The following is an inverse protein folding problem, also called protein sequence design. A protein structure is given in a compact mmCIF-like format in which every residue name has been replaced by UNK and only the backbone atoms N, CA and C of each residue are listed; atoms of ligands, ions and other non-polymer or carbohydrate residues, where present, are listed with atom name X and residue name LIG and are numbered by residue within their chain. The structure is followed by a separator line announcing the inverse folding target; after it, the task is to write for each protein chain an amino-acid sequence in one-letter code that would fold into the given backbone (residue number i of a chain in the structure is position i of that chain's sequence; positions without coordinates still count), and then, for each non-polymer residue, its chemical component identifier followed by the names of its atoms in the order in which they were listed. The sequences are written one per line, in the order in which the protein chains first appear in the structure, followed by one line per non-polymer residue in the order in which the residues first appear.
data_IF_672126689789
#
_entry.id   IF_672126689789
#
_cell.length_a   1.000
_cell.length_b   1.000
_cell.length_c   1.000
_cell.angle_alpha   90.00
_cell.angle_beta   90.00
_cell.angle_gamma   90.00
#
_symmetry.space_group_name_H-M   'P 1'
#
loop_
_entity.id
_entity.type
_entity.pdbx_description
1 polymer ?
#
# COMPACT_ATOMS: atom_id res chain seq x y z
N UNK A 1 -16.90 -14.06 -0.54
CA UNK A 1 -16.72 -14.70 -1.98
C UNK A 1 -16.77 -16.04 -1.65
N UNK A 2 -16.38 -16.51 -2.75
CA UNK A 2 -16.52 -18.12 -3.12
C UNK A 2 -15.51 -19.02 -2.79
N UNK A 3 -15.28 -20.10 -2.35
CA UNK A 3 -14.25 -20.57 -2.54
C UNK A 3 -13.43 -21.32 -3.71
N UNK A 4 -12.37 -20.36 -3.90
CA UNK A 4 -11.32 -20.09 -5.41
C UNK A 4 -10.11 -21.93 -5.05
N UNK A 5 -9.61 -22.12 -5.91
CA UNK A 5 -8.91 -23.31 -6.23
C UNK A 5 -7.84 -23.22 -7.04
N UNK A 6 -6.63 -22.51 -6.64
CA UNK A 6 -5.59 -22.54 -7.57
C UNK A 6 -4.43 -23.23 -7.65
N UNK A 7 -3.89 -23.64 -8.66
CA UNK A 7 -2.65 -24.38 -9.11
C UNK A 7 -2.17 -24.05 -9.59
N UNK A 8 -0.66 -24.16 -9.31
CA UNK A 8 1.05 -23.46 -9.71
C UNK A 8 1.81 -24.41 -9.77
N UNK A 9 2.68 -24.49 -10.55
CA UNK A 9 4.10 -25.09 -10.71
C UNK A 9 4.97 -24.33 -9.81
N UNK A 10 5.60 -24.50 -8.66
CA UNK A 10 6.76 -23.67 -7.92
C UNK A 10 8.02 -24.47 -8.31
N UNK A 11 9.17 -23.53 -8.13
CA UNK A 11 10.40 -24.35 -7.84
C UNK A 11 10.78 -24.65 -6.43
N UNK A 12 11.81 -25.64 -6.51
CA UNK A 12 11.83 -25.86 -5.37
C UNK A 12 12.63 -24.54 -4.30
N UNK A 13 12.87 -23.54 -4.83
CA UNK A 13 13.21 -21.67 -4.00
C UNK A 13 12.20 -21.51 -3.65
N UNK A 14 11.44 -21.28 -4.63
CA UNK A 14 9.70 -20.89 -4.32
C UNK A 14 9.15 -21.58 -3.49
N UNK A 15 9.25 -22.69 -3.22
CA UNK A 15 8.20 -23.81 -2.27
C UNK A 15 9.23 -23.18 -0.64
N UNK A 16 10.22 -23.08 -0.95
CA UNK A 16 11.30 -22.80 0.32
C UNK A 16 10.98 -21.75 0.95
N UNK A 17 10.27 -20.25 0.08
CA UNK A 17 10.40 -19.24 0.63
C UNK A 17 8.54 -19.42 1.11
N UNK A 18 7.69 -20.19 0.38
CA UNK A 18 6.49 -19.96 0.51
C UNK A 18 6.37 -20.82 2.06
N UNK A 19 7.20 -21.65 2.26
CA UNK A 19 7.30 -22.02 3.84
C UNK A 19 7.80 -21.77 4.34
N UNK A 20 9.30 -20.74 4.33
CA UNK A 20 9.54 -19.82 4.81
C UNK A 20 8.71 -18.85 5.93
N UNK A 21 8.03 -18.44 4.89
CA UNK A 21 7.45 -17.52 5.10
C UNK A 21 6.11 -17.66 6.10
N UNK A 22 5.65 -18.53 5.88
CA UNK A 22 4.00 -19.00 7.03
C UNK A 22 4.84 -20.42 7.76
N UNK A 23 6.09 -20.39 8.21
CA UNK A 23 5.92 -21.72 8.72
C UNK A 23 5.35 -21.65 10.28
N UNK A 24 4.98 -21.01 11.04
CA UNK A 24 4.00 -20.84 12.07
C UNK A 24 2.38 -21.82 11.97
N UNK A 25 2.56 -21.85 10.74
CA UNK A 25 0.35 -22.02 10.07
C UNK A 25 1.11 -23.87 9.46
N UNK A 26 1.80 -24.63 9.49
CA UNK A 26 2.60 -25.46 9.35
C UNK A 26 1.67 -26.40 9.92
N UNK A 27 0.93 -27.34 9.34
CA UNK A 27 -0.10 -28.91 10.12
C UNK A 27 1.05 -30.01 9.29
N UNK A 28 0.18 -31.47 9.90
CA UNK A 28 0.83 -32.66 9.15
C UNK A 28 0.40 -32.64 7.58
N UNK A 29 1.12 -32.65 6.40
CA UNK A 29 1.17 -32.70 5.34
C UNK A 29 0.35 -33.94 4.63
N UNK A 30 -0.66 -33.67 3.89
CA UNK A 30 -0.97 -35.52 3.32
C UNK A 30 -0.56 -35.91 2.80
N UNK A 31 -0.52 -37.04 2.30
CA UNK A 31 0.15 -38.14 1.49
C UNK A 31 1.22 -37.00 -0.12
N UNK A 32 2.12 -37.88 -0.12
CA UNK A 32 2.71 -37.16 -1.30
C UNK A 32 3.39 -35.68 -1.25
N UNK A 33 2.47 -34.89 0.03
CA UNK A 33 2.64 -33.48 -0.03
C UNK A 33 4.21 -33.18 0.59
N UNK A 34 4.90 -32.10 0.16
CA UNK A 34 5.94 -32.01 0.73
C UNK A 34 5.70 -31.30 2.16
N UNK A 35 4.64 -30.22 2.39
CA UNK A 35 4.24 -29.76 3.23
C UNK A 35 2.76 -28.91 3.36
N UNK A 36 1.79 -28.79 4.26
CA UNK A 36 0.71 -27.99 4.03
C UNK A 36 0.90 -27.00 4.80
N UNK A 37 0.30 -25.88 4.44
CA UNK A 37 -0.43 -24.39 5.49
C UNK A 37 -1.56 -24.16 5.44
N UNK A 38 -2.21 -24.12 6.86
CA UNK A 38 -3.37 -23.31 7.22
C UNK A 38 -3.50 -22.59 7.77
N UNK A 39 -4.00 -21.29 6.65
CA UNK A 39 -3.92 -20.25 7.30
C UNK A 39 -5.81 -19.51 7.20
N UNK A 40 -5.85 -18.70 7.93
CA UNK A 40 -7.34 -18.32 8.25
C UNK A 40 -8.17 -18.21 7.36
N UNK A 41 -8.27 -17.97 6.22
CA UNK A 41 -9.40 -18.16 4.90
C UNK A 41 -8.18 -19.14 3.52
N UNK A 42 -7.01 -19.69 3.89
CA UNK A 42 -6.46 -20.46 2.74
C UNK A 42 -5.72 -21.55 3.01
N UNK A 43 -5.93 -22.53 2.42
CA UNK A 43 -5.22 -23.88 3.09
C UNK A 43 -3.66 -23.91 1.62
N UNK A 44 -2.72 -24.22 1.81
CA UNK A 44 -1.63 -24.28 1.01
C UNK A 44 -1.13 -25.69 1.26
N UNK A 45 -1.10 -26.51 -0.07
CA UNK A 45 -0.62 -27.77 -0.26
C UNK A 45 0.09 -27.96 -1.31
N UNK A 46 1.82 -28.32 -0.80
CA UNK A 46 2.77 -28.08 -1.77
C UNK A 46 3.16 -29.62 -2.09
N UNK A 47 3.19 -30.27 -3.49
CA UNK A 47 3.97 -31.67 -3.49
C UNK A 47 5.09 -31.54 -3.97
N UNK A 48 5.77 -32.79 -3.71
CA UNK A 48 7.16 -33.16 -4.18
C UNK A 48 7.25 -32.49 -5.49
N UNK A 49 6.27 -33.22 -6.55
CA UNK A 49 6.41 -32.64 -8.05
C UNK A 49 6.32 -31.49 -8.50
N UNK A 50 6.16 -30.48 -7.19
CA UNK A 50 6.15 -28.94 -7.72
C UNK A 50 5.11 -28.15 -7.66
N UNK A 51 4.13 -29.37 -7.49
CA UNK A 51 2.38 -28.60 -7.68
C UNK A 51 2.40 -27.95 -6.78
N UNK A 52 1.78 -27.18 -6.31
CA UNK A 52 1.37 -25.80 -4.82
C UNK A 52 -0.51 -26.07 -5.61
N UNK A 53 -0.56 -26.20 -4.65
CA UNK A 53 -2.23 -25.99 -4.62
C UNK A 53 -2.92 -24.79 -3.64
N UNK A 54 -3.80 -23.58 -4.18
CA UNK A 54 -4.06 -22.86 -2.84
C UNK A 54 -5.55 -22.82 -3.10
N UNK A 55 -6.24 -23.15 -1.61
CA UNK A 55 -7.83 -23.40 -1.37
C UNK A 55 -7.96 -22.80 -0.42
N UNK A 56 -9.16 -21.41 -1.15
CA UNK A 56 -9.82 -21.00 -0.24
C UNK A 56 -10.75 -19.49 -0.53
N UNK A 57 -11.17 -18.31 0.18
CA UNK A 57 -11.36 -17.12 -0.63
C UNK A 57 -10.22 -16.56 -0.58
N UNK A 58 -9.26 -16.67 0.41
CA UNK A 58 -7.87 -15.91 0.01
C UNK A 58 -7.14 -16.84 -0.86
N UNK A 59 -7.46 -17.51 -1.35
CA UNK A 59 -6.40 -18.28 -2.29
C UNK A 59 -5.55 -17.87 -3.38
N UNK A 60 -6.43 -16.76 -4.36
CA UNK A 60 -5.82 -15.92 -5.23
C UNK A 60 -4.87 -14.52 -4.45
N UNK A 61 -4.92 -14.52 -3.69
CA UNK A 61 -4.23 -13.52 -2.46
C UNK A 61 -2.48 -14.19 -2.39
N UNK A 62 -2.46 -15.42 -1.80
CA UNK A 62 -1.35 -15.96 -1.55
C UNK A 62 -0.75 -16.86 -2.86
N UNK A 63 -1.44 -17.03 -3.86
CA UNK A 63 -1.01 -17.35 -5.13
C UNK A 63 -0.23 -16.41 -6.19
N UNK A 64 -1.11 -15.34 -5.62
CA UNK A 64 -0.19 -14.35 -6.68
C UNK A 64 0.81 -13.83 -6.48
N UNK A 65 1.53 -14.04 -5.67
CA UNK A 65 2.86 -14.15 -5.31
C UNK A 65 3.90 -14.75 -6.20
N UNK A 66 3.47 -15.76 -6.88
CA UNK A 66 3.97 -17.05 -7.38
C UNK A 66 3.59 -16.99 -8.79
N UNK A 67 2.39 -16.25 -9.43
CA UNK A 67 2.15 -16.36 -10.30
C UNK A 67 3.20 -15.68 -11.16
N UNK A 68 3.63 -16.09 -12.82
CA UNK A 68 4.17 -15.16 -13.51
C UNK A 68 3.43 -13.98 -13.96
N UNK A 69 4.15 -12.59 -14.24
CA UNK A 69 3.43 -11.54 -14.79
C UNK A 69 2.88 -12.13 -15.87
N UNK A 70 1.59 -11.52 -16.15
CA UNK A 70 0.80 -12.10 -17.28
C UNK A 70 1.69 -10.32 -18.05
N UNK A 71 2.09 -10.78 -19.06
CA UNK A 71 2.60 -9.98 -20.14
C UNK A 71 1.57 -8.58 -20.60
N UNK A 72 0.32 -8.98 -20.77
CA UNK A 72 -0.56 -8.20 -20.99
C UNK A 72 -0.91 -7.16 -20.63
N UNK A 73 -0.38 -7.09 -19.13
CA UNK A 73 -0.73 -6.25 -17.72
C UNK A 73 0.21 -5.28 -18.09
N UNK A 74 1.51 -5.30 -19.06
CA UNK A 74 2.00 -4.09 -18.87
C UNK A 74 2.47 -3.39 -20.27
N UNK A 75 2.69 -2.02 -20.06
CA UNK A 75 3.04 -1.03 -19.11
C UNK A 75 1.61 -1.00 -18.25
N UNK A 76 1.69 -0.52 -16.32
CA UNK A 76 0.71 -0.53 -16.13
C UNK A 76 0.58 1.02 -15.55
N UNK A 77 0.11 1.69 -14.94
CA UNK A 77 0.08 2.72 -14.05
C UNK A 77 -0.84 2.66 -12.65
N UNK A 78 -0.61 2.37 -11.62
CA UNK A 78 -1.08 2.81 -10.56
C UNK A 78 -0.94 3.41 -9.87
N UNK A 79 -1.59 3.55 -8.44
CA UNK A 79 -1.36 4.62 -7.07
C UNK A 79 -2.19 4.00 -6.31
N UNK A 80 -1.83 4.21 -4.63
CA UNK A 80 -2.08 3.86 -3.49
C UNK A 80 -1.63 5.01 -2.66
N UNK A 81 -1.82 5.32 -1.27
CA UNK A 81 -1.72 6.05 -0.41
C UNK A 81 -1.50 5.54 1.01
N UNK A 82 -0.64 5.83 1.63
CA UNK A 82 -0.19 6.26 3.16
C UNK A 82 -0.53 7.36 4.29
N UNK A 83 -0.92 6.92 5.43
CA UNK A 83 -1.18 7.54 6.28
C UNK A 83 -2.78 8.01 6.88
N UNK A 84 -3.61 7.63 6.06
CA UNK A 84 -4.92 8.13 6.03
C UNK A 84 -5.53 7.25 7.48
N UNK A 85 -5.04 5.97 7.83
CA UNK A 85 -5.24 5.32 8.83
C UNK A 85 -4.16 5.70 10.59
N UNK A 86 -3.86 6.86 10.30
CA UNK A 86 -2.81 7.23 11.31
C UNK A 86 -3.01 8.51 11.91
N UNK A 87 -2.87 8.41 13.44
CA UNK A 87 -3.41 10.16 13.45
C UNK A 87 -2.12 10.98 13.10
N UNK A 88 -0.88 10.78 13.75
CA UNK A 88 0.61 11.58 13.45
C UNK A 88 0.60 11.24 12.31
N UNK A 89 1.49 12.39 11.93
CA UNK A 89 1.97 12.10 10.26
C UNK A 89 0.93 12.73 9.14
N UNK A 90 1.36 12.69 7.93
CA UNK A 90 1.03 13.10 6.82
C UNK A 90 0.15 12.62 6.02
N UNK A 91 -1.04 12.57 4.68
CA UNK A 91 -1.01 11.97 4.03
C UNK A 91 0.06 12.18 2.60
N UNK A 92 0.47 10.86 2.23
CA UNK A 92 1.05 10.70 1.16
C UNK A 92 0.37 9.82 0.07
N UNK A 93 0.17 10.26 -1.20
CA UNK A 93 0.22 9.53 -2.20
C UNK A 93 0.77 9.31 -3.56
N UNK A 94 1.37 8.35 -3.78
CA UNK A 94 1.92 8.21 -5.27
C UNK A 94 0.96 7.54 -6.20
N UNK A 95 1.61 7.73 -7.29
CA UNK A 95 1.60 6.99 -8.56
C UNK A 95 3.01 6.62 -9.43
N UNK A 96 2.75 5.41 -9.75
CA UNK A 96 4.22 4.95 -10.61
C UNK A 96 3.68 4.34 -11.75
N UNK A 97 4.45 4.34 -12.80
CA UNK A 97 4.56 3.52 -14.28
C UNK A 97 5.49 2.33 -14.24
N UNK A 98 4.74 1.32 -14.29
CA UNK A 98 5.80 -0.10 -14.32
C UNK A 98 5.48 -0.47 -15.50
N UNK A 99 7.02 -0.93 -16.41
CA UNK A 99 6.88 -1.50 -17.62
C UNK A 99 6.99 -3.55 -17.52
N UNK A 100 7.15 -3.97 -18.45
CA UNK A 100 7.48 -5.34 -18.38
C UNK A 100 9.02 -5.49 -17.99
N UNK A 101 9.67 -4.46 -18.34
CA UNK A 101 11.56 -4.82 -18.11
C UNK A 101 11.89 -4.33 -16.78
N UNK A 102 10.99 -3.65 -15.84
CA UNK A 102 11.08 -3.36 -14.74
C UNK A 102 10.41 -4.45 -13.68
N UNK A 103 10.07 -5.44 -14.26
CA UNK A 103 9.56 -7.00 -13.12
C UNK A 103 10.44 -7.54 -12.51
N UNK A 104 11.63 -7.46 -13.06
CA UNK A 104 12.84 -8.48 -12.74
C UNK A 104 13.17 -7.69 -11.15
N UNK A 105 13.30 -6.22 -11.06
CA UNK A 105 13.86 -5.60 -10.25
C UNK A 105 12.77 -5.45 -9.36
N UNK A 106 12.08 -5.62 -9.37
CA UNK A 106 10.36 -5.25 -8.40
C UNK A 106 10.42 -6.79 -7.67
N UNK A 107 10.48 -7.94 -8.13
CA UNK A 107 10.37 -9.15 -7.67
C UNK A 107 11.99 -9.17 -6.56
N UNK A 108 13.06 -8.77 -6.93
CA UNK A 108 14.46 -8.73 -6.59
C UNK A 108 14.15 -8.01 -5.15
N UNK A 109 13.31 -6.37 -5.19
CA UNK A 109 12.96 -5.70 -4.39
C UNK A 109 11.93 -6.09 -3.14
N UNK A 110 11.16 -7.46 -3.53
CA UNK A 110 10.49 -7.82 -2.62
C UNK A 110 8.93 -6.87 -3.06
N UNK A 111 8.84 -6.35 -3.87
CA UNK A 111 7.62 -5.29 -4.19
C UNK A 111 6.35 -6.40 -3.92
N UNK A 112 6.28 -7.47 -4.43
CA UNK A 112 4.85 -8.32 -4.52
C UNK A 112 4.95 -9.10 -3.53
N UNK A 113 5.91 -9.35 -2.21
CA UNK A 113 5.41 -9.46 -1.18
C UNK A 113 5.43 -8.40 -0.11
N UNK A 114 4.37 -7.57 -0.10
CA UNK A 114 3.99 -6.15 0.47
C UNK A 114 3.35 -6.49 1.57
N UNK A 115 2.97 -7.83 1.96
CA UNK A 115 2.33 -7.82 3.45
C UNK A 115 3.50 -8.20 4.38
N UNK A 116 4.53 -9.27 3.55
CA UNK A 116 5.72 -9.22 4.37
C UNK A 116 7.12 -7.74 4.83
N UNK A 117 6.96 -7.30 3.66
CA UNK A 117 7.72 -5.83 3.94
C UNK A 117 8.07 -4.76 5.10
N UNK A 118 9.21 -5.11 5.62
CA UNK A 118 9.05 -3.95 6.74
C UNK A 118 9.22 -3.24 6.54
N UNK A 119 8.99 -1.96 7.81
CA UNK A 119 9.44 -0.45 7.33
C UNK A 119 11.25 -0.54 7.23
N UNK A 120 12.01 -1.22 7.74
CA UNK A 120 13.12 -1.64 7.21
C UNK A 120 14.01 -1.57 5.88
N UNK A 121 12.88 -2.32 5.29
CA UNK A 121 13.44 -3.25 4.03
C UNK A 121 12.56 -1.82 3.28
N UNK A 122 11.39 -1.01 3.66
CA UNK A 122 11.32 0.29 3.07
C UNK A 122 12.09 1.49 2.48
N UNK A 123 12.59 1.27 3.56
CA UNK A 123 13.89 2.69 4.06
C UNK A 123 14.75 2.30 2.61
N UNK A 124 15.21 0.96 3.15
CA UNK A 124 16.09 0.32 1.98
C UNK A 124 16.00 0.43 0.57
N UNK A 125 14.55 -0.35 0.28
CA UNK A 125 14.40 -0.59 -1.16
C UNK A 125 13.78 0.59 -1.52
N UNK A 126 12.97 1.67 -1.30
CA UNK A 126 11.85 2.54 -1.84
C UNK A 126 13.26 3.63 -2.68
N UNK A 127 14.37 3.79 -2.53
CA UNK A 127 14.88 4.71 -3.18
C UNK A 127 15.79 4.64 -4.69
N UNK A 128 15.46 2.89 -4.48
CA UNK A 128 15.76 1.95 -6.33
C UNK A 128 14.42 2.91 -6.74
N UNK A 129 13.47 2.12 -5.95
CA UNK A 129 12.01 2.24 -6.94
C UNK A 129 11.80 3.79 -7.76
N UNK A 130 12.11 4.67 -6.62
CA UNK A 130 12.04 6.14 -6.91
C UNK A 130 12.98 6.71 -7.92
N UNK A 131 13.95 5.73 -7.97
CA UNK A 131 15.42 6.34 -8.99
C UNK A 131 14.48 5.07 -10.46
N UNK A 132 14.30 4.47 -10.26
CA UNK A 132 13.76 3.68 -11.64
C UNK A 132 12.76 4.05 -12.31
N UNK A 133 11.58 4.26 -11.52
CA UNK A 133 10.41 4.14 -12.10
C UNK A 133 10.05 5.61 -12.16
N UNK A 134 8.89 5.85 -13.23
CA UNK A 134 8.36 7.18 -13.30
C UNK A 134 7.67 6.97 -12.40
N UNK A 135 7.35 8.28 -11.79
CA UNK A 135 6.64 8.25 -10.56
C UNK A 135 5.98 9.97 -10.19
N UNK A 136 4.91 9.74 -9.49
CA UNK A 136 4.45 11.56 -9.11
C UNK A 136 4.02 11.14 -7.31
N UNK A 137 4.53 11.44 -6.64
CA UNK A 137 4.65 11.64 -5.21
C UNK A 137 4.09 12.75 -5.09
N UNK A 138 2.52 12.99 -3.96
CA UNK A 138 2.43 14.00 -3.18
C UNK A 138 2.05 13.60 -1.70
N UNK A 139 2.63 14.90 -1.01
CA UNK A 139 2.96 14.57 0.25
C UNK A 139 1.74 15.89 0.93
N UNK A 140 0.62 15.66 1.74
CA UNK A 140 -0.09 16.61 2.26
C UNK A 140 0.16 16.45 3.72
N UNK A 141 1.12 17.76 4.23
CA UNK A 141 1.36 17.53 5.60
C UNK A 141 0.40 17.96 6.75
N UNK A 142 0.61 17.69 7.96
CA UNK A 142 -0.45 17.85 8.71
C UNK A 142 -1.61 19.32 9.00
N UNK A 143 -0.72 20.58 8.47
CA UNK A 143 -1.46 21.77 8.47
C UNK A 143 -2.32 21.81 7.61
N UNK A 144 -1.95 21.56 6.32
CA UNK A 144 -2.55 21.08 4.45
C UNK A 144 -3.56 20.35 4.76
N UNK A 145 -3.79 19.67 5.60
CA UNK A 145 -4.36 18.51 5.40
C UNK A 145 -5.71 19.01 6.65
N UNK A 146 -5.49 19.35 7.77
CA UNK A 146 -6.56 19.50 8.68
C UNK A 146 -7.38 21.01 8.14
N UNK A 147 -6.63 22.31 7.65
CA UNK A 147 -6.96 23.23 6.53
C UNK A 147 -8.33 22.80 6.02
N UNK A 148 -7.51 21.47 4.60
CA UNK A 148 -8.34 21.19 3.42
C UNK A 148 -9.69 20.25 4.26
N UNK A 149 -9.60 19.54 5.21
CA UNK A 149 -10.04 18.37 5.68
C UNK A 149 -11.91 19.53 6.36
N UNK A 150 -11.58 20.82 7.12
CA UNK A 150 -12.83 21.48 7.15
C UNK A 150 -13.93 21.59 6.71
N UNK A 151 -13.45 21.35 5.05
CA UNK A 151 -14.46 21.88 4.75
C UNK A 151 -15.05 20.42 3.11
N UNK A 152 -13.40 19.44 3.16
CA UNK A 152 -13.61 18.08 2.34
C UNK A 152 -13.05 16.98 3.08
N UNK A 153 -14.05 16.05 3.01
CA UNK A 153 -14.09 14.67 3.41
C UNK A 153 -12.80 13.95 3.51
N UNK A 154 -12.44 13.27 4.03
CA UNK A 154 -11.60 12.11 3.68
C UNK A 154 -11.15 11.67 2.16
N UNK A 155 -12.35 11.46 1.76
CA UNK A 155 -12.51 10.50 0.49
C UNK A 155 -12.55 11.54 -0.93
N UNK A 156 -13.27 12.20 -0.45
CA UNK A 156 -12.84 13.52 -1.41
C UNK A 156 -11.10 14.00 -1.47
N UNK A 157 -10.65 14.24 -0.51
CA UNK A 157 -9.54 14.71 -0.42
C UNK A 157 -8.66 12.92 -1.18
N UNK A 158 -8.71 12.00 -0.91
CA UNK A 158 -7.89 10.99 -1.25
C UNK A 158 -8.49 10.89 -2.86
N UNK A 159 -9.52 10.84 -3.34
CA UNK A 159 -10.35 11.41 -4.89
C UNK A 159 -9.14 12.10 -5.75
N UNK A 160 -9.22 13.45 -5.03
CA UNK A 160 -8.57 14.49 -5.54
C UNK A 160 -6.80 14.57 -5.51
N UNK A 161 -6.31 13.56 -4.63
CA UNK A 161 -4.81 13.46 -4.85
C UNK A 161 -4.10 12.67 -5.69
N UNK A 162 -5.31 11.50 -5.73
CA UNK A 162 -4.71 10.11 -6.51
C UNK A 162 -4.97 11.22 -8.04
N UNK A 163 -5.95 11.84 -7.91
CA UNK A 163 -6.05 12.63 -9.54
C UNK A 163 -4.96 13.01 -9.87
N UNK A 164 -4.30 14.06 -8.70
CA UNK A 164 -3.26 14.86 -9.60
C UNK A 164 -2.28 14.20 -9.12
N UNK A 165 -1.98 13.23 -8.76
CA UNK A 165 -0.91 12.56 -8.77
C UNK A 165 -0.50 11.84 -10.40
N UNK A 166 -1.70 11.26 -10.73
CA UNK A 166 -1.91 11.15 -12.09
C UNK A 166 -1.65 12.09 -13.37
N UNK A 167 -2.51 13.27 -13.05
CA UNK A 167 -2.42 14.20 -13.72
C UNK A 167 -0.62 14.83 -14.53
N UNK A 168 0.08 15.02 -13.04
CA UNK A 168 1.48 15.12 -12.49
C UNK A 168 2.04 14.04 -13.36
N UNK A 169 2.03 13.14 -13.43
CA UNK A 169 2.81 12.04 -14.22
C UNK A 169 2.30 11.81 -15.76
N UNK A 170 1.33 12.22 -16.14
CA UNK A 170 0.87 12.59 -17.35
C UNK A 170 1.40 13.88 -17.83
N UNK A 171 1.69 14.35 -17.08
CA UNK A 171 2.84 15.51 -17.68
C UNK A 171 4.01 15.75 -18.22
N UNK A 172 4.65 14.20 -17.43
CA UNK A 172 5.60 13.64 -17.90
C UNK A 172 6.10 13.15 -18.69
N UNK A 173 5.14 12.32 -18.56
CA UNK A 173 5.23 11.07 -19.51
C UNK A 173 3.72 10.48 -20.18
N UNK A 174 3.73 9.24 -21.49
CA UNK A 174 2.30 8.90 -21.92
C UNK A 174 1.91 7.82 -20.33
N UNK A 175 0.98 8.52 -19.95
CA UNK A 175 0.20 7.14 -19.35
C UNK A 175 -0.15 5.95 -19.85
N UNK A 176 0.09 4.89 -19.65
CA UNK A 176 -0.16 3.52 -19.72
C UNK A 176 -2.10 3.36 -20.07
N UNK A 177 -2.37 2.43 -20.67
CA UNK A 177 -3.86 2.41 -21.01
C UNK A 177 -4.59 1.53 -19.58
N UNK A 178 -3.62 0.89 -19.05
CA UNK A 178 -4.01 0.03 -17.61
C UNK A 178 -3.81 1.12 -16.63
N UNK A 179 -4.69 1.46 -15.77
CA UNK A 179 -4.56 2.54 -15.09
C UNK A 179 -5.30 1.86 -13.59
N UNK A 180 -4.63 2.03 -12.60
CA UNK A 180 -5.42 1.06 -11.46
C UNK A 180 -5.36 2.02 -10.43
N UNK A 181 -6.42 2.18 -9.44
CA UNK A 181 -6.43 2.55 -8.29
C UNK A 181 -6.84 1.55 -6.98
N UNK A 182 -6.12 1.38 -5.83
CA UNK A 182 -6.39 0.27 -4.68
C UNK A 182 -7.69 1.21 -4.67
N UNK A 183 -8.94 0.38 -4.25
CA UNK A 183 -9.94 1.01 -4.23
C UNK A 183 -10.78 1.07 -3.08
N UNK A 184 -11.18 2.64 -2.25
CA UNK A 184 -11.64 2.88 -1.58
C UNK A 184 -12.34 3.58 -1.18
N UNK A 185 -13.50 3.57 -2.45
CA UNK A 185 -14.52 4.47 -2.17
C UNK A 185 -14.94 4.00 -3.80
N UNK A 186 -16.73 3.78 -3.97
CA UNK A 186 -17.22 3.31 -5.63
C UNK A 186 -16.84 4.47 -6.55
N UNK A 187 -16.44 4.03 -7.90
CA UNK A 187 -16.07 4.72 -8.82
C UNK A 187 -16.50 5.84 -9.09
N UNK A 188 -18.45 6.10 -8.94
CA UNK A 188 -19.37 6.66 -9.17
C UNK A 188 -18.91 7.86 -7.90
N UNK A 189 -18.91 7.90 -6.83
CA UNK A 189 -18.21 8.40 -6.05
C UNK A 189 -17.06 9.32 -5.73
N UNK A 190 -15.82 8.47 -6.42
CA UNK A 190 -14.50 8.62 -6.54
C UNK A 190 -14.72 10.13 -8.02
N UNK A 191 -15.46 9.64 -9.20
CA UNK A 191 -15.53 10.77 -10.10
C UNK A 191 -16.35 12.12 -9.94
N UNK A 192 -17.68 11.98 -8.61
CA UNK A 192 -18.30 12.91 -8.20
C UNK A 192 -17.51 13.72 -7.50
N UNK A 193 -16.29 13.27 -6.63
CA UNK A 193 -15.54 14.16 -5.88
C UNK A 193 -14.54 14.91 -6.57
N UNK A 194 -14.35 14.52 -7.87
CA UNK A 194 -13.36 15.16 -9.24
C UNK A 194 -14.06 16.67 -9.50
N UNK A 195 -15.89 16.92 -9.47
CA UNK A 195 -15.62 17.85 -10.29
C UNK A 195 -15.70 18.76 -10.02
N UNK A 196 -15.59 19.92 -10.92
CA UNK A 196 -14.79 20.97 -10.81
C UNK A 196 -13.59 20.86 -10.82
N UNK A 197 -12.55 19.92 -11.24
CA UNK A 197 -11.66 19.88 -11.35
C UNK A 197 -10.98 20.45 -12.46
N UNK A 198 -9.86 21.19 -13.21
CA UNK A 198 -9.30 21.27 -14.34
C UNK A 198 -9.31 20.13 -15.46
N UNK A 199 -8.99 19.18 -14.82
CA UNK A 199 -8.00 17.75 -15.19
C UNK A 199 -8.92 16.72 -14.22
N UNK A 200 -9.21 15.92 -15.11
CA UNK A 200 -9.66 14.88 -14.64
C UNK A 200 -9.07 13.15 -15.44
N UNK A 201 -8.21 12.52 -14.98
CA UNK A 201 -7.64 11.29 -15.20
C UNK A 201 -9.23 10.18 -15.38
N UNK A 202 -9.42 9.70 -16.43
CA UNK A 202 -10.40 8.74 -16.99
C UNK A 202 -9.46 7.23 -16.80
N UNK A 203 -11.30 6.61 -17.41
CA UNK A 203 -10.69 5.07 -17.29
C UNK A 203 -9.80 4.09 -16.76
N UNK A 204 -9.77 4.76 -15.62
CA UNK A 204 -9.32 3.93 -14.17
C UNK A 204 -10.25 2.21 -13.76
N UNK A 205 -9.51 1.74 -13.54
CA UNK A 205 -9.70 0.82 -12.63
C UNK A 205 -9.98 0.49 -11.20
N UNK A 206 -10.87 0.16 -10.27
CA UNK A 206 -10.88 0.22 -9.19
C UNK A 206 -10.84 -1.08 -8.62
N UNK A 207 -9.75 -1.50 -7.82
CA UNK A 207 -9.93 -2.82 -8.07
C UNK A 207 -9.00 -3.08 -5.84
N UNK A 208 -10.05 -3.67 -5.77
CA UNK A 208 -9.91 -3.66 -3.68
C UNK A 208 -8.37 -4.69 -3.86
N UNK A 209 -7.76 -4.65 -2.88
CA UNK A 209 -6.83 -4.79 -2.63
C UNK A 209 -6.06 -5.02 -4.04
N UNK A 210 -5.73 -3.69 -4.59
CA UNK A 210 -5.09 -3.98 -5.99
C UNK A 210 -3.37 -4.22 -5.87
N UNK A 211 -2.76 -3.81 -4.74
CA UNK A 211 -1.37 -3.74 -4.13
C UNK A 211 -0.70 -5.22 -4.20
N UNK A 212 -1.96 -6.69 -4.19
CA UNK A 212 -1.76 -7.74 -4.23
C UNK A 212 -1.66 -8.52 -5.85
N UNK A 213 -2.44 -7.72 -7.00
CA UNK A 213 -2.27 -7.68 -8.10
C UNK A 213 -1.27 -7.14 -8.88
N UNK A 214 -1.46 -5.90 -8.94
CA UNK A 214 -0.69 -4.83 -9.51
C UNK A 214 0.87 -4.48 -9.34
N UNK A 215 1.76 -4.70 -10.01
CA UNK A 215 3.14 -4.34 -9.54
C UNK A 215 3.11 -2.57 -9.26
N UNK A 216 2.45 -2.26 -10.10
CA UNK A 216 2.55 -0.61 -10.08
C UNK A 216 2.04 0.25 -8.40
N UNK A 217 0.80 -0.67 -8.29
CA UNK A 217 0.14 -0.27 -7.18
C UNK A 217 1.02 -0.66 -6.21
N UNK A 218 1.84 -1.82 -5.52
CA UNK A 218 2.82 -2.06 -5.05
C UNK A 218 3.34 -1.44 -4.85
N UNK A 219 4.59 -0.76 -5.95
CA UNK A 219 5.12 -0.08 -5.84
C UNK A 219 4.80 1.56 -5.39
N UNK A 220 3.79 2.08 -5.70
CA UNK A 220 3.30 3.27 -5.50
C UNK A 220 3.20 3.23 -3.60
N UNK A 221 2.51 2.03 -3.32
CA UNK A 221 1.98 2.05 -1.62
C UNK A 221 3.57 2.21 -0.99
N UNK A 222 4.77 1.41 -1.97
CA UNK A 222 6.45 1.43 -0.81
C UNK A 222 7.22 3.15 -0.96
N UNK A 223 6.89 3.47 -2.16
CA UNK A 223 6.91 4.70 -2.37
C UNK A 223 6.29 5.65 -1.49
N UNK A 224 5.14 5.69 -1.34
CA UNK A 224 4.33 6.32 -0.57
C UNK A 224 4.67 6.27 1.34
N UNK A 225 4.74 4.72 1.34
CA UNK A 225 5.48 4.59 2.83
C UNK A 225 6.63 5.27 3.37
N UNK A 226 7.31 5.12 2.34
CA UNK A 226 8.82 5.77 2.96
C UNK A 226 9.05 6.91 2.90
N UNK A 227 7.67 7.68 1.95
CA UNK A 227 7.58 9.17 1.83
C UNK A 227 6.92 9.26 3.36
N UNK A 228 5.75 9.03 4.00
CA UNK A 228 4.86 8.31 5.42
C UNK A 228 6.50 8.75 6.76
N UNK A 229 7.22 7.41 6.09
CA UNK A 229 7.89 7.09 7.28
C UNK A 229 9.41 8.15 7.76
N UNK A 230 9.75 8.67 6.41
CA UNK A 230 11.05 10.03 6.28
C UNK A 230 10.12 11.16 6.38
N UNK A 231 8.80 11.44 6.56
CA UNK A 231 8.38 12.49 7.24
C UNK A 231 7.66 12.17 8.92
N UNK A 232 7.88 11.23 9.38
CA UNK A 232 7.44 11.06 10.54
C UNK A 232 8.66 10.91 11.18
N UNK A 233 9.91 11.13 10.71
CA UNK A 233 11.56 10.46 11.05
C UNK A 233 11.85 12.32 11.30
N UNK A 234 11.47 13.05 10.52
CA UNK A 234 11.77 14.83 10.33
C UNK A 234 11.03 15.10 11.62
N UNK A 235 9.23 14.42 11.81
CA UNK A 235 8.99 15.10 12.89
C UNK A 235 9.40 14.80 14.07
N UNK A 236 10.16 13.75 14.70
CA UNK A 236 10.29 12.96 15.37
C UNK A 236 11.75 13.81 16.00
N UNK A 237 12.48 14.11 15.25
CA UNK A 237 13.66 15.33 15.01
C UNK A 237 13.30 16.36 15.43
N UNK A 238 12.42 17.18 14.44
CA UNK A 238 11.77 18.50 15.00
C UNK A 238 11.66 19.06 16.24
N UNK A 239 10.60 18.21 17.13
CA UNK A 239 9.91 17.72 18.40
C UNK A 239 10.83 16.90 19.33
N UNK A 240 11.68 16.39 19.17
CA UNK A 240 12.62 15.97 19.98
C UNK A 240 12.14 14.35 20.85
N UNK A 241 10.46 13.87 19.72
CA UNK A 241 9.89 12.84 20.81
C UNK A 241 9.69 11.98 19.71
N UNK A 242 9.26 10.89 20.16
CA UNK A 242 8.59 9.54 19.00
C UNK A 242 7.61 9.64 18.91
N UNK A 243 6.95 9.50 17.83
CA UNK A 243 5.16 9.25 17.22
C UNK A 243 5.09 8.53 17.08
N UNK A 244 4.04 7.77 17.57
CA UNK A 244 3.44 6.55 17.40
C UNK A 244 2.50 6.36 16.81
N UNK A 245 2.59 5.47 15.15
CA UNK A 245 1.97 5.38 14.16
C UNK A 245 0.17 4.91 14.70
N UNK A 246 -0.40 4.81 13.96
CA UNK A 246 -2.23 4.12 14.01
C UNK A 246 -2.97 5.33 14.47
N UNK A 247 -4.22 4.69 15.32
CA UNK A 247 -4.68 5.37 16.35
C UNK A 247 -5.42 5.21 17.88
N UNK A 248 -4.41 4.37 18.18
CA UNK A 248 -4.54 3.33 19.44
C UNK A 248 -4.53 4.36 20.79
N UNK A 249 -4.51 3.38 21.79
CA UNK A 249 -4.80 4.25 22.85
C UNK A 249 -2.96 4.44 23.27
N UNK A 250 -2.37 4.01 22.42
CA UNK A 250 -0.59 4.30 22.79
C UNK A 250 -0.37 5.82 22.02
N UNK A 251 -1.31 6.07 21.06
CA UNK A 251 -1.26 7.44 19.97
C UNK A 251 -1.79 8.16 21.44
N UNK A 252 -3.36 8.02 22.00
CA UNK A 252 -3.77 9.32 23.18
C UNK A 252 -2.59 9.69 24.15
N UNK A 253 -1.87 8.59 24.31
CA UNK A 253 -0.68 9.20 25.61
C UNK A 253 0.39 9.80 24.86
N UNK A 254 0.62 9.43 23.75
CA UNK A 254 1.54 10.41 22.75
C UNK A 254 1.22 11.67 22.83
N UNK A 255 -0.10 11.82 22.33
CA UNK A 255 -1.01 12.86 22.19
C UNK A 255 -0.91 13.76 23.20
N UNK A 256 -1.23 13.98 24.16
CA UNK A 256 -1.42 14.05 25.60
C UNK A 256 0.50 14.41 26.20
N UNK A 257 1.31 13.80 25.67
CA UNK A 257 2.48 13.76 26.10
C UNK A 257 3.46 14.96 25.18
N UNK A 258 2.78 15.15 23.87
CA UNK A 258 2.89 16.25 23.14
C UNK A 258 2.34 17.27 23.47
N UNK A 259 1.10 17.74 23.43
CA UNK A 259 0.09 18.97 24.00
C UNK A 259 0.40 19.31 25.55
N UNK A 260 1.43 18.30 26.70
CA UNK A 260 1.99 18.89 27.40
C UNK A 260 3.32 19.35 27.26
N UNK A 261 4.19 19.24 26.12
CA UNK A 261 5.16 19.82 25.89
C UNK A 261 4.88 21.31 25.25
N UNK A 262 4.17 20.86 24.11
CA UNK A 262 4.19 22.00 23.15
C UNK A 262 2.97 22.84 22.70
N UNK A 263 1.86 22.62 23.61
CA UNK A 263 0.40 23.52 23.89
C UNK A 263 -0.71 22.63 22.56
N UNK A 264 -1.47 22.78 22.74
CA UNK A 264 -2.81 22.16 22.10
C UNK A 264 -3.06 22.58 20.66
N UNK A 265 -2.30 24.14 20.08
CA UNK A 265 -1.89 25.06 19.05
C UNK A 265 -1.16 24.28 18.45
N UNK A 266 -0.58 24.00 18.90
CA UNK A 266 1.00 22.56 17.99
C UNK A 266 0.42 21.56 17.61
N UNK A 267 -0.66 21.09 18.21
CA UNK A 267 -1.29 19.91 17.83
C UNK A 267 -1.40 19.38 16.09
N UNK A 268 -1.91 20.19 15.37
CA UNK A 268 -2.39 20.51 13.94
C UNK A 268 -0.81 20.72 13.35
N UNK A 269 0.02 20.93 13.96
CA UNK A 269 1.34 20.84 12.84
C UNK A 269 1.79 19.51 12.93
N UNK A 270 1.04 18.35 13.29
CA UNK A 270 1.78 16.91 13.75
C UNK A 270 0.70 15.84 13.64
N UNK A 271 -0.70 16.17 13.76
CA UNK A 271 -1.76 15.66 13.96
C UNK A 271 -2.90 15.47 13.14
N UNK A 272 -3.70 14.82 12.69
CA UNK A 272 -5.05 14.77 12.10
C UNK A 272 -6.11 15.20 12.63
N UNK A 273 -6.33 16.39 13.11
CA UNK A 273 -7.86 16.65 14.23
C UNK A 273 -8.89 16.23 14.08
N UNK A 274 -9.19 15.72 13.14
CA UNK A 274 -10.62 14.80 12.87
C UNK A 274 -10.48 13.84 13.88
N UNK A 275 -9.74 12.93 13.94
CA UNK A 275 -9.14 11.65 14.38
C UNK A 275 -10.28 11.79 16.06
N UNK A 276 -10.35 10.76 16.57
CA UNK A 276 -11.40 10.72 18.26
C UNK A 276 -10.38 10.86 19.04
N UNK A 277 -8.96 10.73 18.77
CA UNK A 277 -7.83 10.86 19.82
C UNK A 277 -7.84 12.04 20.30
N UNK A 278 -8.21 13.32 18.90
CA UNK A 278 -8.23 14.70 19.75
C UNK A 278 -9.25 15.08 20.71
N UNK A 279 -10.33 14.17 20.61
CA UNK A 279 -11.41 14.68 21.37
C UNK A 279 -11.34 14.00 22.84
N UNK A 280 -9.85 12.92 23.07
CA UNK A 280 -9.90 12.64 24.34
C UNK A 280 -8.35 13.11 25.02
N UNK A 281 -8.28 14.55 24.33
CA UNK A 281 -6.97 15.70 24.82
C UNK A 281 -7.25 16.48 26.06
#
# INVERSE_FOLDING_TARGET
MANQTITLKLTPGQQDRLFGSFRDCSVNPPAYARFQLRLENCVITCYESGKCVFQGKDAEVYASAFMKPDESLYPQVGSDEVGTGDYFGPVCVCASIVRQSDVALLEELGVKDSKQITDADILQHAPALMARLPHSLLIVNNRKYNEVHKTTNLNAIKAKLHNQAYVNLAAKTELPVLRIIDQFTPESSYYRYLQGQKTVIGQIRFETKAENKYLSVAASSMIARYAFLKSMEAMEQEYGMEFVKGASSAVDQCARAFVKRYGMEKLGDVAKLHFKNTEKL
#
